data_IF_097884921831
#
_entry.id   IF_097884921831
#
_cell.length_a   1.000
_cell.length_b   1.000
_cell.length_c   1.000
_cell.angle_alpha   90.00
_cell.angle_beta   90.00
_cell.angle_gamma   90.00
#
_symmetry.space_group_name_H-M   'P 1'
#
loop_
_entity.id
_entity.type
_entity.pdbx_description
1 polymer ?
#
# COMPACT_ATOMS: atom_id res chain seq x y z
N UNK A 1 -20.01 -23.12 4.31
CA UNK A 1 -19.16 -22.43 3.48
C UNK A 1 -20.37 -21.26 3.36
N UNK A 2 -19.83 -19.82 3.96
CA UNK A 2 -20.90 -19.17 4.42
C UNK A 2 -20.99 -17.54 3.68
N UNK A 3 -21.52 -17.54 2.26
CA UNK A 3 -21.59 -15.99 1.58
C UNK A 3 -21.96 -15.15 2.43
N UNK A 4 -20.36 -14.55 2.58
CA UNK A 4 -20.76 -13.17 3.42
C UNK A 4 -21.23 -11.83 2.90
N UNK A 5 -21.96 -12.00 3.10
CA UNK A 5 -23.10 -10.61 2.46
C UNK A 5 -22.14 -9.36 2.44
N UNK A 6 -22.22 -8.87 1.56
CA UNK A 6 -21.43 -7.35 1.00
C UNK A 6 -21.05 -6.64 2.32
N UNK A 7 -19.45 -6.91 2.45
CA UNK A 7 -19.07 -5.92 3.14
C UNK A 7 -19.37 -4.44 3.39
N UNK A 8 -20.16 -4.52 4.31
CA UNK A 8 -20.79 -2.99 5.21
C UNK A 8 -19.45 -2.15 5.95
N UNK A 9 -18.44 -2.83 6.88
CA UNK A 9 -17.73 -2.10 7.61
C UNK A 9 -16.78 -1.01 6.51
N UNK A 10 -16.21 -0.23 6.84
CA UNK A 10 -15.14 0.90 6.82
C UNK A 10 -14.82 0.58 5.82
N UNK A 11 -14.33 1.04 5.05
CA UNK A 11 -13.93 0.70 3.31
C UNK A 11 -12.14 1.41 3.42
N UNK A 12 -11.39 0.01 3.60
CA UNK A 12 -10.12 0.33 4.03
C UNK A 12 -9.37 0.03 2.53
N UNK A 13 -8.36 0.85 2.16
CA UNK A 13 -7.92 0.72 0.91
C UNK A 13 -6.21 0.42 1.71
N UNK A 14 -5.64 -0.31 1.04
CA UNK A 14 -3.91 -1.48 1.28
C UNK A 14 -3.30 -1.41 0.41
N UNK A 15 -2.26 -0.55 0.78
CA UNK A 15 -1.21 -0.68 -0.65
C UNK A 15 -0.34 -1.31 -0.46
N UNK A 16 0.41 -2.45 -1.54
CA UNK A 16 1.49 -3.81 -1.36
C UNK A 16 1.84 -3.73 -2.83
N UNK A 17 2.99 -4.04 -2.54
CA UNK A 17 4.34 -4.01 -3.44
C UNK A 17 5.17 -5.19 -3.50
N UNK A 18 4.99 -5.82 -2.72
CA UNK A 18 5.55 -7.30 -2.43
C UNK A 18 4.80 -8.62 -1.56
N UNK A 19 4.78 -9.91 -1.77
CA UNK A 19 4.12 -10.67 -1.62
C UNK A 19 3.90 -10.61 -0.11
N UNK A 20 4.97 -10.52 0.71
CA UNK A 20 5.06 -10.29 2.45
C UNK A 20 3.87 -9.48 2.84
N UNK A 21 4.28 -8.09 1.81
CA UNK A 21 3.24 -6.82 2.50
C UNK A 21 1.78 -7.29 2.53
N UNK A 22 1.64 -8.20 1.20
CA UNK A 22 0.33 -8.44 0.83
C UNK A 22 -0.13 -9.23 1.87
N UNK A 23 0.56 -10.62 1.93
CA UNK A 23 -0.09 -11.72 3.37
C UNK A 23 0.22 -10.75 4.62
N UNK A 24 0.97 -9.98 5.28
CA UNK A 24 0.86 -8.86 6.38
C UNK A 24 -0.68 -7.99 6.46
N UNK A 25 -0.62 -7.46 5.38
CA UNK A 25 -2.56 -6.84 5.65
C UNK A 25 -3.42 -7.39 5.03
N UNK A 26 -3.11 -8.63 4.69
CA UNK A 26 -4.47 -9.90 5.29
C UNK A 26 -4.53 -10.36 6.62
N UNK A 27 -3.31 -10.64 7.20
CA UNK A 27 -3.32 -11.08 8.75
C UNK A 27 -3.53 -9.67 9.30
N UNK A 28 -3.32 -8.93 9.47
CA UNK A 28 -4.11 -7.62 9.82
C UNK A 28 -5.32 -7.55 9.95
N UNK A 29 -5.48 -7.64 8.62
CA UNK A 29 -7.13 -7.35 8.09
C UNK A 29 -8.10 -8.47 9.04
N UNK A 30 -7.42 -9.88 9.03
CA UNK A 30 -8.39 -10.55 9.71
C UNK A 30 -8.40 -10.47 11.44
N UNK A 31 -7.26 -10.13 11.96
CA UNK A 31 -6.76 -9.55 13.01
C UNK A 31 -7.57 -8.15 13.77
N UNK A 32 -7.71 -7.56 13.05
CA UNK A 32 -7.81 -5.94 13.71
C UNK A 32 -8.92 -5.28 12.60
N UNK A 33 -9.54 -6.53 11.65
CA UNK A 33 -10.39 -5.20 10.93
C UNK A 33 -11.91 -6.39 10.33
N UNK A 34 -12.35 -7.01 11.04
CA UNK A 34 -13.33 -8.11 11.30
C UNK A 34 -14.28 -7.45 10.10
N UNK A 35 -14.60 -7.84 8.91
CA UNK A 35 -16.05 -6.93 8.71
C UNK A 35 -15.77 -6.00 7.73
N UNK A 36 -14.53 -5.39 7.65
CA UNK A 36 -13.81 -4.25 6.96
C UNK A 36 -13.91 -4.55 5.55
N UNK A 37 -14.67 -3.55 4.79
CA UNK A 37 -14.27 -3.43 3.11
C UNK A 37 -12.93 -3.31 2.51
N UNK A 38 -12.36 -4.21 2.52
CA UNK A 38 -10.79 -4.33 2.28
C UNK A 38 -10.84 -4.49 0.80
N UNK A 39 -10.46 -3.20 -0.05
CA UNK A 39 -9.50 -3.27 -1.51
C UNK A 39 -7.96 -3.13 -1.35
N UNK A 40 -7.59 -4.11 -1.45
CA UNK A 40 -5.99 -4.45 -1.54
C UNK A 40 -5.56 -3.74 -3.43
N UNK A 41 -4.33 -2.60 -3.23
CA UNK A 41 -4.27 -2.12 -4.01
C UNK A 41 -2.47 -2.62 -4.23
N UNK A 42 -2.54 -3.15 -5.61
CA UNK A 42 -1.25 -3.94 -5.22
C UNK A 42 -0.32 -3.27 -6.54
N UNK A 43 0.82 -2.41 -6.21
CA UNK A 43 1.41 -1.13 -7.16
C UNK A 43 2.64 -2.03 -7.49
N UNK A 44 2.43 -3.01 -8.83
CA UNK A 44 3.12 -3.63 -9.25
C UNK A 44 4.65 -3.57 -9.19
N UNK A 45 5.89 -4.19 -9.06
CA UNK A 45 6.99 -3.87 -9.17
C UNK A 45 7.48 -4.37 -10.90
N UNK A 46 8.35 -3.59 -11.12
CA UNK A 46 8.71 -4.37 -12.07
C UNK A 46 9.34 -5.31 -12.33
N UNK A 47 10.08 -6.37 -11.62
CA UNK A 47 11.08 -7.76 -11.41
C UNK A 47 10.03 -8.43 -11.39
N UNK A 48 9.62 -9.29 -13.02
CA UNK A 48 8.89 -10.12 -13.13
C UNK A 48 8.95 -11.49 -12.14
N UNK A 49 9.86 -12.33 -11.60
CA UNK A 49 9.52 -12.88 -10.28
C UNK A 49 8.92 -12.92 -9.38
N UNK A 50 8.80 -11.21 -8.31
CA UNK A 50 7.88 -10.91 -7.67
C UNK A 50 6.61 -10.12 -8.43
N UNK A 51 6.43 -9.93 -9.35
CA UNK A 51 5.19 -10.03 -10.25
C UNK A 51 4.46 -11.32 -10.38
N UNK A 52 5.09 -12.32 -10.94
CA UNK A 52 4.80 -13.78 -10.86
C UNK A 52 4.00 -13.92 -9.49
N UNK A 53 4.87 -14.14 -8.43
CA UNK A 53 4.41 -14.07 -7.07
C UNK A 53 3.66 -13.57 -6.42
N UNK A 54 3.62 -11.97 -6.94
CA UNK A 54 2.35 -11.36 -6.53
C UNK A 54 0.92 -12.09 -7.19
N UNK A 55 1.14 -11.78 -8.25
CA UNK A 55 -0.30 -12.58 -8.87
C UNK A 55 -0.68 -13.64 -8.98
N UNK A 56 -0.17 -14.39 -7.94
CA UNK A 56 -0.32 -16.05 -7.04
C UNK A 56 -1.11 -15.46 -6.02
N UNK A 57 -0.26 -14.36 -4.88
CA UNK A 57 -1.28 -14.28 -3.71
C UNK A 57 -2.50 -13.26 -3.91
N UNK A 58 -2.48 -12.00 -5.09
CA UNK A 58 -3.87 -11.93 -5.40
C UNK A 58 -4.95 -12.79 -6.09
N UNK A 59 -4.56 -13.98 -6.21
CA UNK A 59 -5.30 -15.00 -6.62
C UNK A 59 -5.78 -15.39 -5.22
N UNK A 60 -4.89 -16.51 -4.60
CA UNK A 60 -5.38 -16.74 -3.28
C UNK A 60 -6.52 -15.59 -2.64
N UNK A 61 -5.99 -13.98 -2.45
CA UNK A 61 -6.87 -13.34 -1.78
C UNK A 61 -8.10 -12.89 -2.24
N UNK A 62 -8.12 -13.01 -3.81
CA UNK A 62 -9.98 -12.92 -4.63
C UNK A 62 -10.35 -14.20 -3.84
N UNK A 63 -9.85 -15.63 -4.11
CA UNK A 63 -10.42 -16.37 -3.38
C UNK A 63 -11.06 -16.77 -2.00
N UNK A 64 -10.53 -15.69 -1.42
CA UNK A 64 -10.89 -15.24 0.38
C UNK A 64 -11.89 -14.43 0.28
N UNK A 65 -12.26 -13.57 -1.35
CA UNK A 65 -13.07 -13.02 -1.22
C UNK A 65 -12.80 -10.81 -1.36
N UNK A 66 -10.91 -11.13 -1.25
CA UNK A 66 -10.77 -9.58 -1.43
C UNK A 66 -10.97 -9.19 -2.32
N UNK A 67 -11.35 -7.35 -2.31
CA UNK A 67 -10.96 -6.72 -3.79
C UNK A 67 -9.69 -6.63 -3.82
N UNK A 68 -9.26 -6.86 -5.37
CA UNK A 68 -7.90 -6.87 -5.91
C UNK A 68 -7.15 -5.98 -6.69
N UNK A 69 -7.31 -5.14 -6.80
CA UNK A 69 -6.89 -4.01 -7.54
C UNK A 69 -5.21 -3.21 -8.35
N UNK A 70 -4.87 -4.25 -9.16
CA UNK A 70 -3.40 -4.09 -9.67
C UNK A 70 -3.39 -3.07 -10.72
N UNK A 71 -2.12 -2.39 -9.89
CA UNK A 71 -1.44 -1.21 -10.40
C UNK A 71 -0.21 -1.11 -11.31
N UNK A 72 -0.28 -1.25 -12.41
CA UNK A 72 1.07 -1.28 -13.39
C UNK A 72 1.89 0.33 -13.31
N UNK A 73 1.80 0.73 -11.45
CA UNK A 73 2.57 2.13 -11.40
C UNK A 73 3.80 2.37 -12.02
N UNK A 74 4.63 1.61 -12.49
CA UNK A 74 6.28 1.89 -13.24
C UNK A 74 6.00 0.61 -14.37
N UNK A 75 5.08 0.84 -15.11
CA UNK A 75 4.38 0.59 -16.91
C UNK A 75 4.92 1.07 -17.61
N UNK A 76 6.02 2.47 -17.11
CA UNK A 76 6.68 3.38 -18.26
C UNK A 76 6.17 4.87 -18.29
N UNK A 77 6.86 5.85 -19.02
CA UNK A 77 5.76 7.37 -18.90
C UNK A 77 4.66 7.55 -18.51
N UNK A 78 4.46 8.33 -17.40
CA UNK A 78 2.86 8.96 -17.34
C UNK A 78 2.15 7.68 -16.30
N UNK A 79 2.65 6.54 -16.28
CA UNK A 79 2.15 5.15 -15.56
C UNK A 79 1.74 5.85 -13.91
N UNK A 80 2.45 6.39 -13.04
CA UNK A 80 2.48 7.02 -12.37
C UNK A 80 1.32 8.01 -12.54
N UNK A 81 1.30 9.04 -12.74
CA UNK A 81 0.08 9.67 -13.12
C UNK A 81 -1.47 9.17 -13.34
N UNK A 82 -1.45 8.28 -14.11
CA UNK A 82 -2.36 7.11 -13.95
C UNK A 82 -3.26 6.74 -13.55
N UNK A 83 -2.09 5.91 -12.47
CA UNK A 83 -2.32 5.16 -11.19
C UNK A 83 -2.85 6.00 -10.42
N UNK A 84 -2.15 7.24 -10.04
CA UNK A 84 -2.34 8.22 -9.09
C UNK A 84 -3.98 8.40 -9.64
N UNK A 85 -4.14 9.25 -10.43
CA UNK A 85 -5.48 9.66 -10.76
C UNK A 85 -6.57 8.59 -10.53
N UNK A 86 -6.22 7.23 -11.27
CA UNK A 86 -7.26 6.39 -10.76
C UNK A 86 -7.48 6.15 -9.79
N UNK A 87 -6.56 6.46 -8.55
CA UNK A 87 -7.20 6.03 -7.04
C UNK A 87 -6.80 6.87 -5.94
N UNK A 88 -7.22 8.19 -6.54
CA UNK A 88 -7.60 9.89 -5.99
C UNK A 88 -8.89 9.45 -5.56
N UNK A 89 -9.89 9.13 -6.53
CA UNK A 89 -11.41 9.20 -6.06
C UNK A 89 -11.59 7.77 -4.57
N UNK A 90 -11.01 6.82 -4.90
CA UNK A 90 -10.98 5.74 -3.45
C UNK A 90 -10.18 6.19 -2.05
N UNK A 91 -8.99 6.91 -2.46
CA UNK A 91 -7.86 7.51 -1.65
C UNK A 91 -9.00 8.48 -0.31
N UNK A 92 -9.58 9.04 -1.20
CA UNK A 92 -10.42 10.33 -0.71
C UNK A 92 -11.86 9.80 -0.30
N UNK A 93 -12.46 9.10 -0.34
CA UNK A 93 -13.73 7.82 0.27
C UNK A 93 -13.12 7.05 1.42
N UNK A 94 -11.84 6.69 1.41
CA UNK A 94 -11.42 5.45 2.33
C UNK A 94 -11.23 6.27 3.56
N UNK A 95 -12.34 5.20 5.16
CA UNK A 95 -11.87 5.55 6.33
C UNK A 95 -10.97 5.19 6.65
N UNK A 96 -9.82 4.23 6.29
CA UNK A 96 -8.60 3.75 6.60
C UNK A 96 -7.71 3.56 5.72
N UNK A 97 -6.61 3.86 5.81
CA UNK A 97 -5.71 3.58 4.67
C UNK A 97 -4.56 2.93 5.32
N UNK A 98 -3.80 1.20 4.65
CA UNK A 98 -3.34 0.10 5.39
C UNK A 98 -1.80 0.46 4.03
N UNK A 99 -0.63 0.76 4.84
CA UNK A 99 0.93 0.47 4.07
C UNK A 99 1.70 -0.75 4.44
N UNK A 100 1.99 -0.76 3.67
CA UNK A 100 2.85 -2.12 3.47
C UNK A 100 4.76 -1.40 3.44
N UNK A 101 5.15 -0.54 3.00
CA UNK A 101 6.42 0.62 3.47
C UNK A 101 5.49 2.01 2.97
N UNK A 102 6.05 2.25 4.01
CA UNK A 102 5.92 3.96 4.70
C UNK A 102 6.93 5.08 3.77
N UNK A 103 8.14 4.13 3.01
CA UNK A 103 9.29 4.91 2.57
C UNK A 103 9.02 4.73 1.04
N UNK A 104 7.69 4.12 0.41
CA UNK A 104 7.65 3.87 -1.11
C UNK A 104 7.34 4.97 -1.20
N UNK A 105 7.94 5.85 -2.68
CA UNK A 105 7.55 6.93 -3.08
C UNK A 105 5.98 6.99 -3.62
N UNK A 106 5.57 5.73 -4.29
CA UNK A 106 4.17 5.74 -4.56
C UNK A 106 3.26 6.01 -3.29
N UNK A 107 3.60 5.52 -2.95
CA UNK A 107 2.79 5.48 -1.21
C UNK A 107 2.90 6.99 -0.88
N UNK A 108 4.17 7.72 -0.40
CA UNK A 108 3.56 8.53 -0.08
C UNK A 108 3.08 10.14 -1.05
N UNK A 109 3.40 9.56 -2.27
CA UNK A 109 2.48 10.39 -3.09
C UNK A 109 1.07 10.32 -3.05
N UNK A 110 0.59 8.89 -2.81
CA UNK A 110 -0.70 8.88 -2.54
C UNK A 110 -1.52 9.08 -1.01
N UNK A 111 -0.56 9.20 0.14
CA UNK A 111 -0.62 9.91 1.03
C UNK A 111 -0.72 11.49 0.84
N UNK A 112 -0.10 12.06 -0.14
CA UNK A 112 -0.70 13.47 -0.25
C UNK A 112 -1.91 13.53 -0.58
N UNK A 113 -3.11 12.69 -1.04
CA UNK A 113 -4.18 12.74 -1.29
C UNK A 113 -5.18 12.30 -0.42
N UNK A 114 -4.92 11.68 0.36
CA UNK A 114 -5.69 10.74 1.19
C UNK A 114 -6.31 11.43 2.65
N UNK A 115 -7.64 11.38 2.60
CA UNK A 115 -8.32 11.61 3.64
C UNK A 115 -8.77 11.38 4.75
N UNK A 116 -8.44 9.60 4.71
CA UNK A 116 -8.76 9.09 6.00
C UNK A 116 -8.11 9.60 7.36
N UNK A 117 -9.20 9.45 8.08
CA UNK A 117 -8.65 9.59 9.78
C UNK A 117 -7.72 8.49 10.02
N UNK A 118 -7.69 7.50 9.34
CA UNK A 118 -6.48 6.20 10.01
C UNK A 118 -5.71 5.75 9.55
N UNK A 119 -4.70 6.00 9.67
CA UNK A 119 -3.70 5.40 8.68
C UNK A 119 -2.67 3.89 9.55
N UNK A 120 -2.33 3.08 8.69
CA UNK A 120 -2.19 1.93 9.48
C UNK A 120 -0.75 1.63 8.96
N UNK A 121 0.41 1.08 9.83
CA UNK A 121 1.57 0.49 9.01
C UNK A 121 1.35 -0.99 9.35
N UNK A 122 1.63 -1.72 7.89
CA UNK A 122 1.81 -2.99 8.51
C UNK A 122 3.97 -2.95 8.62
N UNK A 123 4.02 -4.50 9.55
CA UNK A 123 5.58 -4.56 9.86
C UNK A 123 5.76 -5.08 8.05
N UNK A 124 6.75 -4.79 7.83
CA UNK A 124 7.60 -5.28 6.60
C UNK A 124 9.14 -5.26 6.71
N UNK A 125 9.19 -5.60 8.12
CA UNK A 125 10.83 -5.78 9.00
C UNK A 125 11.67 -4.67 8.66
N UNK A 126 12.87 -4.49 8.56
CA UNK A 126 13.67 -2.85 8.75
C UNK A 126 12.80 -1.58 7.99
N UNK A 127 11.97 -1.78 6.94
CA UNK A 127 11.78 -0.49 6.98
C UNK A 127 10.68 0.05 7.80
N UNK A 128 9.86 -0.78 8.86
CA UNK A 128 8.95 -0.02 9.71
C UNK A 128 9.63 -0.04 10.91
N UNK A 129 10.89 -0.50 11.02
CA UNK A 129 11.51 -0.48 12.42
C UNK A 129 12.24 1.13 12.38
N UNK A 130 12.84 1.38 11.28
CA UNK A 130 13.35 2.87 11.01
C UNK A 130 12.18 3.59 10.67
N UNK A 131 11.24 3.59 10.20
CA UNK A 131 9.73 4.68 9.92
C UNK A 131 9.51 4.65 11.41
N UNK A 132 9.62 3.54 12.63
CA UNK A 132 9.13 3.63 13.85
C UNK A 132 10.25 4.62 14.78
N UNK A 133 11.61 4.66 14.16
CA UNK A 133 12.60 5.38 14.65
C UNK A 133 12.44 6.74 14.47
N UNK A 134 12.38 6.76 13.06
CA UNK A 134 12.50 8.26 12.56
C UNK A 134 10.64 9.27 13.16
N UNK A 135 9.79 8.15 13.05
CA UNK A 135 8.46 8.50 13.71
C UNK A 135 8.70 9.30 15.08
N UNK A 136 9.36 8.68 16.18
CA UNK A 136 9.51 8.91 17.78
C UNK A 136 10.50 9.99 17.46
N UNK A 137 11.05 10.08 16.61
CA UNK A 137 12.60 11.65 16.48
C UNK A 137 11.92 12.38 15.83
N UNK A 138 10.38 12.98 15.62
CA UNK A 138 10.06 13.65 15.14
C UNK A 138 10.73 14.34 13.33
N UNK A 139 11.06 13.00 12.80
CA UNK A 139 12.31 13.62 11.46
C UNK A 139 11.60 13.20 10.40
N UNK A 140 11.97 13.91 9.50
CA UNK A 140 11.29 13.64 7.86
C UNK A 140 11.08 11.78 7.35
N UNK A 141 10.17 11.14 7.11
CA UNK A 141 10.28 10.26 6.46
C UNK A 141 11.11 9.72 5.06
N UNK A 142 12.20 9.90 5.24
CA UNK A 142 13.05 9.36 4.35
C UNK A 142 14.13 8.08 4.31
N UNK A 143 14.17 7.18 3.28
CA UNK A 143 14.68 6.06 3.49
C UNK A 143 16.21 6.26 4.03
N UNK A 144 16.76 5.12 5.08
CA UNK A 144 18.27 5.45 5.48
C UNK A 144 18.98 5.38 4.26
N UNK A 145 19.16 5.18 3.05
CA UNK A 145 19.94 5.00 2.03
C UNK A 145 19.96 6.29 1.09
N UNK A 146 19.16 6.89 1.40
CA UNK A 146 18.84 8.54 1.03
C UNK A 146 19.37 9.67 2.09
N UNK A 147 19.73 9.19 3.54
CA UNK A 147 20.31 9.59 4.28
C UNK A 147 21.42 10.40 3.67
N UNK A 148 21.94 11.53 3.39
CA UNK A 148 23.33 12.33 2.96
C UNK A 148 23.10 12.20 0.85
N UNK A 149 22.35 12.19 0.19
CA UNK A 149 22.64 12.62 -0.85
C UNK A 149 22.22 13.62 -0.98
N UNK A 150 22.84 14.82 -2.08
CA UNK A 150 21.81 15.84 -2.41
C UNK A 150 20.45 15.74 -3.28
N UNK A 151 19.47 16.05 -2.98
CA UNK A 151 18.29 15.61 -3.70
C UNK A 151 18.50 15.90 -5.08
N UNK A 152 18.17 14.83 -6.07
CA UNK A 152 18.24 14.70 -7.59
C UNK A 152 16.72 15.67 -8.22
N UNK A 153 16.91 15.89 -9.51
CA UNK A 153 15.66 16.19 -10.09
C UNK A 153 14.95 14.87 -10.07
N UNK A 154 14.97 14.03 -9.20
CA UNK A 154 14.10 13.26 -9.73
C UNK A 154 13.39 12.65 -8.38
N UNK A 155 14.16 13.78 -7.37
CA UNK A 155 13.80 13.45 -6.17
C UNK A 155 12.72 14.63 -5.79
N UNK A 156 12.45 15.74 -6.74
CA UNK A 156 11.89 16.74 -6.39
C UNK A 156 10.47 16.52 -7.65
N UNK A 157 10.10 15.67 -8.15
CA UNK A 157 8.79 15.39 -9.05
C UNK A 157 8.26 13.90 -8.92
#
# INVERSE_FOLDING_TARGET
MSPRAGSTGPHTLAFVESPVQLLNVLEWAHAHAPGADLTLVVLSPVDPMTRGQLRRMCGLAREEGHQVRWEEARGGPGAPLRTVGGLTAALRRADRVVLGDPFSRYVQLLLTLTRAPALVVVDDGTATMEFVGQLARGERLVRWHRKGGRPGPRDLL
#
